data_IF_429844191608
#
_entry.id   IF_429844191608
#
_cell.length_a   1.000
_cell.length_b   1.000
_cell.length_c   1.000
_cell.angle_alpha   90.00
_cell.angle_beta   90.00
_cell.angle_gamma   90.00
#
_symmetry.space_group_name_H-M   'P 1'
#
loop_
_entity.id
_entity.type
_entity.pdbx_description
1 polymer ?
#
# COMPACT_ATOMS: atom_id res chain seq x y z
N UNK A 1 -3.20 14.79 -8.28
CA UNK A 1 -4.27 14.87 -7.61
C UNK A 1 -4.89 13.49 -7.03
N UNK A 2 -5.37 13.56 -6.14
CA UNK A 2 -5.13 12.17 -5.31
C UNK A 2 -6.62 11.69 -6.57
N UNK A 3 -6.52 9.68 -7.21
CA UNK A 3 -7.83 9.93 -7.48
C UNK A 3 -8.94 9.68 -6.74
N UNK A 4 -9.85 9.21 -7.25
CA UNK A 4 -11.01 8.36 -6.54
C UNK A 4 -10.99 6.86 -7.03
N UNK A 5 -11.25 6.29 -5.58
CA UNK A 5 -11.07 4.90 -5.67
C UNK A 5 -12.39 4.25 -5.06
N UNK A 6 -13.11 3.30 -5.67
CA UNK A 6 -14.09 2.42 -5.23
C UNK A 6 -13.78 0.87 -6.13
N UNK A 7 -13.47 0.19 -4.89
CA UNK A 7 -13.13 -1.42 -5.19
C UNK A 7 -14.36 -1.99 -5.27
N UNK A 8 -15.65 -1.67 -4.89
CA UNK A 8 -16.67 -2.23 -4.79
C UNK A 8 -17.13 -3.31 -5.81
N UNK A 9 -17.50 -4.58 -5.12
CA UNK A 9 -17.40 -5.69 -6.29
C UNK A 9 -16.06 -5.99 -6.96
N UNK A 10 -15.31 -5.49 -7.08
CA UNK A 10 -13.89 -6.14 -7.33
C UNK A 10 -13.18 -6.90 -6.76
N UNK A 11 -12.98 -7.69 -7.98
CA UNK A 11 -12.01 -9.19 -7.41
C UNK A 11 -11.59 -9.65 -8.76
N UNK A 12 -9.59 -9.56 -8.15
CA UNK A 12 -8.78 -9.75 -8.92
C UNK A 12 -7.96 -10.86 -8.33
N UNK A 13 -8.20 -11.74 -9.36
CA UNK A 13 -7.49 -13.01 -9.33
C UNK A 13 -6.12 -13.39 -9.68
N UNK A 14 -5.28 -13.64 -9.16
CA UNK A 14 -3.91 -14.11 -9.60
C UNK A 14 -3.77 -15.71 -9.42
N UNK A 15 -2.31 -16.54 -9.76
CA UNK A 15 -2.20 -17.54 -9.77
C UNK A 15 -2.43 -18.01 -7.99
N UNK A 16 -2.18 -17.70 -6.79
CA UNK A 16 -1.98 -18.17 -5.51
C UNK A 16 -2.96 -17.13 -4.77
N UNK A 17 -3.83 -16.32 -5.49
CA UNK A 17 -4.42 -14.98 -4.22
C UNK A 17 -6.16 -14.71 -5.13
N UNK A 18 -6.62 -14.61 -4.39
CA UNK A 18 -7.69 -13.63 -4.39
C UNK A 18 -7.55 -11.83 -3.71
N UNK A 19 -7.71 -10.97 -5.17
CA UNK A 19 -7.70 -9.91 -3.91
C UNK A 19 -9.33 -9.14 -4.03
N UNK A 20 -9.70 -8.94 -3.19
CA UNK A 20 -11.13 -8.27 -3.16
C UNK A 20 -11.52 -7.11 -2.04
N UNK A 21 -12.69 -6.54 -2.15
CA UNK A 21 -13.12 -5.86 -0.66
C UNK A 21 -13.28 -6.30 0.29
N UNK A 22 -12.28 -5.91 1.38
CA UNK A 22 -13.34 -6.93 3.00
C UNK A 22 -14.38 -6.65 2.93
N UNK A 23 -15.01 -7.81 3.80
CA UNK A 23 -16.34 -7.43 4.23
C UNK A 23 -15.77 -8.13 6.43
N UNK A 24 -16.92 -7.91 6.99
CA UNK A 24 -17.47 -8.08 8.06
C UNK A 24 -16.70 -9.25 8.86
N UNK A 25 -16.72 -10.57 8.31
CA UNK A 25 -16.62 -12.01 8.80
C UNK A 25 -15.07 -12.11 8.59
N UNK A 26 -14.23 -11.24 8.17
CA UNK A 26 -12.76 -11.18 8.10
C UNK A 26 -12.04 -10.91 9.31
N UNK A 27 -13.02 -10.47 10.54
CA UNK A 27 -12.89 -9.92 11.56
C UNK A 27 -11.28 -10.82 12.41
N UNK A 28 -11.67 -12.33 12.41
CA UNK A 28 -11.01 -13.29 13.05
C UNK A 28 -9.61 -13.31 12.03
N UNK A 29 -9.87 -13.40 11.36
CA UNK A 29 -7.92 -13.49 10.03
C UNK A 29 -7.15 -12.13 10.32
N UNK A 30 -8.16 -10.80 10.18
CA UNK A 30 -7.58 -9.55 10.59
C UNK A 30 -6.62 -9.19 11.64
N UNK A 31 -7.40 -9.82 12.52
CA UNK A 31 -6.87 -9.60 13.81
C UNK A 31 -6.18 -10.97 14.36
N UNK A 32 -6.09 -11.83 13.95
CA UNK A 32 -4.61 -12.86 13.84
C UNK A 32 -3.40 -12.57 13.64
N UNK A 33 -3.40 -11.92 12.11
CA UNK A 33 -2.36 -11.17 11.55
C UNK A 33 -1.68 -9.98 12.11
N UNK A 34 -3.09 -9.57 12.69
CA UNK A 34 -2.29 -7.53 13.22
C UNK A 34 -2.11 -7.80 14.37
N UNK A 35 -2.46 -8.67 15.29
CA UNK A 35 -1.76 -9.04 16.89
C UNK A 35 -0.16 -8.91 16.73
N UNK A 36 0.16 -9.61 15.89
CA UNK A 36 1.52 -10.82 15.80
C UNK A 36 2.91 -9.13 15.67
N UNK A 37 3.37 -9.58 16.92
CA UNK A 37 4.35 -8.70 17.30
C UNK A 37 5.68 -8.94 15.67
N UNK A 38 6.21 -7.79 15.41
CA UNK A 38 6.86 -7.12 14.59
C UNK A 38 6.07 -6.98 12.72
N UNK A 39 4.81 -7.49 12.84
CA UNK A 39 3.83 -7.38 11.44
C UNK A 39 3.50 -5.82 11.62
N UNK A 40 3.08 -5.35 12.43
CA UNK A 40 2.41 -3.56 12.28
C UNK A 40 3.38 -2.66 12.21
N UNK A 41 5.00 -2.98 12.93
CA UNK A 41 5.96 -2.09 12.95
C UNK A 41 6.44 -1.96 11.89
N UNK A 42 6.55 -3.06 10.71
CA UNK A 42 6.94 -2.72 9.47
C UNK A 42 5.71 -1.75 8.25
N UNK A 43 4.78 -1.41 9.23
CA UNK A 43 3.83 -0.53 8.55
C UNK A 43 3.49 0.46 9.22
N UNK A 44 4.20 1.12 10.31
CA UNK A 44 4.42 2.18 11.42
C UNK A 44 3.34 2.09 12.14
N UNK A 45 3.15 0.99 12.67
CA UNK A 45 1.66 0.95 13.67
C UNK A 45 2.20 -0.63 14.65
N UNK A 46 1.68 -0.31 15.89
CA UNK A 46 1.62 -1.15 16.98
C UNK A 46 0.86 -2.08 16.75
N UNK A 47 0.96 -3.85 17.56
CA UNK A 47 0.24 -4.52 17.14
C UNK A 47 -1.12 -4.35 17.70
N UNK A 48 -2.42 -4.67 17.19
CA UNK A 48 -3.65 -4.82 17.44
C UNK A 48 -3.90 -5.56 19.21
N UNK A 49 -4.05 -4.70 19.86
CA UNK A 49 -4.60 -5.01 21.46
C UNK A 49 -5.50 -6.21 21.58
N UNK A 50 -6.79 -6.26 20.79
CA UNK A 50 -8.04 -6.90 20.81
C UNK A 50 -9.07 -6.66 19.64
N UNK A 51 -9.83 -7.74 19.77
CA UNK A 51 -10.70 -7.34 18.13
C UNK A 51 -11.52 -6.57 18.12
N UNK A 52 -12.02 -5.88 19.49
CA UNK A 52 -12.42 -4.40 18.90
C UNK A 52 -11.90 -3.04 18.40
N UNK A 53 -10.39 -3.23 18.75
CA UNK A 53 -9.67 -2.07 17.88
C UNK A 53 -9.12 -2.84 15.76
N UNK A 54 -9.52 -3.99 15.85
CA UNK A 54 -9.42 -4.55 14.61
C UNK A 54 -10.35 -3.95 13.72
N UNK A 55 -11.58 -4.21 14.82
CA UNK A 55 -13.17 -4.39 13.99
C UNK A 55 -13.15 -2.77 13.59
N UNK A 56 -12.69 -2.11 14.34
CA UNK A 56 -12.94 -0.49 14.09
C UNK A 56 -12.01 -0.52 12.94
N UNK A 57 -10.71 -0.78 12.54
CA UNK A 57 -10.35 -0.32 11.30
C UNK A 57 -10.56 -1.32 10.34
N UNK A 58 -10.67 -2.30 10.28
CA UNK A 58 -11.65 -3.32 9.27
C UNK A 58 -12.89 -2.83 8.72
N UNK A 59 -13.57 -2.19 9.71
CA UNK A 59 -14.53 -1.09 9.25
C UNK A 59 -14.22 0.15 8.66
N UNK A 60 -13.02 0.44 9.16
CA UNK A 60 -12.27 1.98 8.08
C UNK A 60 -12.25 1.13 6.78
N UNK A 61 -11.74 0.03 6.10
CA UNK A 61 -11.45 -0.41 5.32
C UNK A 61 -12.88 -0.38 4.22
N UNK A 62 -13.87 -1.17 5.05
CA UNK A 62 -14.79 -1.80 4.27
C UNK A 62 -15.77 -0.28 4.26
N UNK A 63 -16.10 0.62 4.79
CA UNK A 63 -16.15 2.14 4.31
C UNK A 63 -15.23 2.93 3.00
N UNK A 64 -14.07 3.06 3.38
CA UNK A 64 -13.34 3.59 2.76
C UNK A 64 -13.13 2.82 1.04
N UNK A 65 -13.65 2.19 1.31
CA UNK A 65 -13.60 1.25 -0.39
C UNK A 65 -12.38 1.24 -1.27
N UNK A 66 -11.36 1.21 -0.39
CA UNK A 66 -10.02 1.40 -1.27
C UNK A 66 -9.27 0.13 -1.22
N UNK A 67 -9.55 -0.81 0.52
CA UNK A 67 -8.28 -1.42 0.35
C UNK A 67 -8.89 -2.82 0.32
N UNK A 68 -8.08 -3.43 -0.29
CA UNK A 68 -8.19 -4.89 -0.82
C UNK A 68 -7.52 -6.01 0.62
N UNK A 69 -8.65 -6.90 0.86
CA UNK A 69 -7.84 -8.26 1.62
C UNK A 69 -7.29 -9.10 0.58
N UNK A 70 -6.52 -9.88 0.71
CA UNK A 70 -5.34 -10.37 0.45
C UNK A 70 -5.48 -12.08 0.57
N UNK A 71 -6.70 -12.76 -0.29
CA UNK A 71 -6.56 -13.61 0.31
C UNK A 71 -6.06 -14.81 -0.22
N UNK A 72 -6.03 -16.13 0.67
CA UNK A 72 -5.09 -17.56 -0.04
C UNK A 72 -5.50 -18.29 0.69
N UNK A 73 -6.07 -19.54 0.10
CA UNK A 73 -7.01 -20.53 0.21
C UNK A 73 -8.02 -20.26 1.09
N UNK A 74 -8.99 -19.38 0.78
CA UNK A 74 -9.93 -19.05 1.71
C UNK A 74 -9.83 -18.16 2.82
N UNK A 75 -7.95 -18.03 3.32
CA UNK A 75 -7.90 -17.24 4.23
C UNK A 75 -7.01 -15.85 3.91
N UNK A 76 -7.86 -14.53 4.79
CA UNK A 76 -7.40 -13.70 4.50
C UNK A 76 -6.20 -13.75 5.21
N UNK A 77 -4.89 -13.41 4.76
CA UNK A 77 -4.02 -13.44 5.02
C UNK A 77 -2.85 -11.72 5.10
N UNK A 78 -3.79 -10.65 4.82
CA UNK A 78 -3.23 -9.45 4.59
C UNK A 78 -3.88 -8.42 3.62
N UNK A 79 -3.75 -7.07 3.91
CA UNK A 79 -4.27 -6.02 3.17
C UNK A 79 -3.27 -5.24 2.62
N UNK A 80 -3.67 -4.88 1.06
CA UNK A 80 -3.26 -3.63 0.08
C UNK A 80 -4.37 -2.50 0.11
N UNK A 81 -3.77 -1.53 0.32
CA UNK A 81 -4.67 -0.11 0.27
C UNK A 81 -4.33 0.99 -0.80
N UNK A 82 -5.21 1.71 -1.32
CA UNK A 82 -4.87 2.51 -2.36
C UNK A 82 -5.11 4.30 -1.74
N UNK A 83 -4.29 4.29 -1.03
CA UNK A 83 -4.38 5.54 0.22
C UNK A 83 -4.19 6.77 -0.54
N UNK A 84 -4.48 7.95 0.02
CA UNK A 84 -4.23 9.59 -0.49
C UNK A 84 -2.63 9.69 0.11
N UNK A 85 -2.45 10.29 -1.00
CA UNK A 85 -1.02 10.95 -1.04
C UNK A 85 -0.83 12.18 -0.59
N UNK A 86 0.32 12.36 -0.23
CA UNK A 86 0.42 14.00 0.42
C UNK A 86 -0.03 14.60 1.63
N UNK A 87 -0.79 13.62 2.24
CA UNK A 87 -1.16 14.25 3.57
C UNK A 87 -0.71 15.27 4.26
N UNK A 88 0.95 14.78 4.57
CA UNK A 88 1.87 15.79 5.55
C UNK A 88 2.30 16.89 4.75
N UNK A 89 2.76 16.45 3.49
CA UNK A 89 3.63 17.31 2.19
C UNK A 89 3.09 17.21 1.17
N UNK A 90 2.26 18.64 0.66
CA UNK A 90 1.83 19.17 -0.61
C UNK A 90 3.14 18.88 -1.65
N UNK A 91 2.63 17.53 -2.71
CA UNK A 91 3.65 16.75 -3.41
C UNK A 91 3.11 17.93 -5.06
N UNK A 92 3.27 19.19 -4.77
CA UNK A 92 2.77 20.07 -6.04
C UNK A 92 3.01 19.61 -7.62
N UNK A 93 4.25 18.46 -8.13
CA UNK A 93 5.00 18.29 -8.84
C UNK A 93 3.70 17.38 -9.49
N UNK A 94 2.66 16.52 -9.03
CA UNK A 94 1.84 15.70 -9.42
C UNK A 94 0.25 16.23 -9.69
N UNK A 95 0.76 17.61 -9.39
CA UNK A 95 -0.54 18.86 -10.20
C UNK A 95 -1.21 18.60 -11.39
N UNK A 96 -2.36 17.76 -11.52
CA UNK A 96 -2.73 17.76 -12.63
C UNK A 96 -2.83 16.50 -12.95
N UNK A 97 -2.30 15.46 -12.85
CA UNK A 97 -2.07 14.09 -12.61
C UNK A 97 -3.14 13.41 -11.37
N UNK A 98 -3.43 12.40 -12.00
CA UNK A 98 -4.01 11.17 -11.17
C UNK A 98 -3.58 10.16 -10.68
N UNK A 99 -3.30 9.92 -9.08
CA UNK A 99 -2.56 9.09 -8.66
C UNK A 99 -3.22 8.74 -6.93
N UNK A 100 -2.49 7.74 -6.49
CA UNK A 100 -2.69 7.19 -5.20
C UNK A 100 -1.19 6.66 -4.86
N UNK A 101 -1.09 6.20 -3.13
CA UNK A 101 -0.16 5.72 -3.22
C UNK A 101 -0.60 4.19 -2.40
N UNK A 102 0.70 3.59 -2.20
CA UNK A 102 0.03 2.25 -1.60
C UNK A 102 0.62 1.65 -0.82
N UNK A 103 -0.37 1.00 0.48
CA UNK A 103 0.14 0.72 1.60
C UNK A 103 -0.31 -0.75 1.60
N UNK A 104 0.58 -1.47 2.63
CA UNK A 104 0.11 -3.13 2.41
C UNK A 104 1.01 -3.66 3.19
N UNK A 105 0.30 -4.72 3.72
CA UNK A 105 0.61 -5.83 5.07
C UNK A 105 0.32 -6.73 5.20
N UNK A 106 1.43 -7.84 5.26
CA UNK A 106 1.06 -9.17 4.99
C UNK A 106 1.40 -9.80 6.55
N UNK A 107 0.49 -11.07 6.81
CA UNK A 107 1.24 -12.05 7.97
C UNK A 107 2.04 -12.44 8.10
N UNK A 108 2.81 -12.88 8.94
CA UNK A 108 4.32 -13.25 9.04
C UNK A 108 4.57 -14.64 8.75
N UNK A 109 3.39 -15.23 9.13
CA UNK A 109 3.55 -16.92 8.48
C UNK A 109 3.39 -16.97 6.98
N UNK A 110 3.66 -16.15 6.01
CA UNK A 110 3.91 -15.74 4.44
C UNK A 110 4.99 -15.44 3.93
N UNK A 111 5.66 -14.38 5.10
CA UNK A 111 6.47 -13.63 4.41
C UNK A 111 7.65 -14.81 3.59
N UNK A 112 8.35 -14.10 3.07
CA UNK A 112 9.43 -14.78 1.76
C UNK A 112 9.15 -15.59 0.62
N UNK A 113 7.83 -15.68 0.38
CA UNK A 113 7.31 -16.58 -0.24
C UNK A 113 6.75 -15.82 -1.72
N UNK A 114 6.91 -14.21 -1.92
CA UNK A 114 7.05 -13.78 -2.86
C UNK A 114 5.59 -13.32 -3.35
N UNK A 115 4.14 -13.45 -2.09
CA UNK A 115 3.38 -13.03 -2.73
C UNK A 115 2.67 -11.65 -2.46
N UNK A 116 3.46 -11.12 -1.76
CA UNK A 116 3.13 -9.69 -1.66
C UNK A 116 3.36 -8.64 -3.25
N UNK A 117 4.54 -9.16 -3.86
CA UNK A 117 4.92 -8.91 -4.78
C UNK A 117 3.66 -8.89 -6.02
N UNK A 118 3.07 -10.05 -6.21
CA UNK A 118 2.30 -11.13 -6.96
C UNK A 118 0.70 -10.08 -6.69
N UNK A 119 0.51 -9.92 -5.07
CA UNK A 119 -0.26 -8.48 -4.61
C UNK A 119 -0.30 -7.13 -5.71
N UNK A 120 1.01 -7.01 -5.24
CA UNK A 120 1.19 -5.42 -5.28
C UNK A 120 1.31 -5.51 -7.30
N UNK A 121 1.96 -6.08 -7.70
CA UNK A 121 1.49 -6.17 -9.61
C UNK A 121 0.15 -6.33 -9.95
N UNK A 122 -0.36 -7.03 -9.24
CA UNK A 122 -1.61 -6.83 -9.57
C UNK A 122 -2.40 -6.04 -9.68
N UNK A 123 -2.59 -5.09 -8.31
CA UNK A 123 -3.49 -4.22 -8.07
C UNK A 123 -2.80 -2.99 -9.10
N UNK A 124 -1.24 -2.48 -9.25
CA UNK A 124 -1.10 -1.91 -10.08
C UNK A 124 -1.32 -1.90 -11.13
N UNK A 125 -1.73 -2.94 -12.45
CA UNK A 125 -2.11 -3.39 -13.34
C UNK A 125 -4.04 -3.02 -13.20
N UNK A 126 -4.34 -3.36 -12.46
CA UNK A 126 -5.91 -2.60 -12.28
C UNK A 126 -5.90 -1.42 -12.11
N UNK A 127 -4.60 -0.77 -11.44
CA UNK A 127 -5.29 1.37 -11.05
C UNK A 127 -5.02 1.47 -12.03
N UNK A 128 -3.39 0.79 -12.98
CA UNK A 128 -3.37 1.96 -14.30
C UNK A 128 -3.80 1.39 -15.44
N UNK A 129 -4.34 0.21 -15.80
CA UNK A 129 -5.73 -0.54 -16.97
C UNK A 129 -7.05 -0.24 -17.18
N UNK A 130 -7.94 0.02 -16.00
CA UNK A 130 -8.63 -0.03 -15.63
C UNK A 130 -9.35 1.13 -14.68
N UNK A 131 -8.65 2.13 -13.71
CA UNK A 131 -8.88 3.20 -13.06
C UNK A 131 -8.19 4.03 -13.84
N UNK A 132 -7.03 4.00 -14.75
CA UNK A 132 -6.29 4.47 -15.33
C UNK A 132 -5.61 5.86 -15.22
N UNK A 133 -4.94 5.12 -13.37
CA UNK A 133 -4.18 6.18 -12.95
C UNK A 133 -2.75 6.68 -13.32
N UNK A 134 -2.46 7.58 -13.22
CA UNK A 134 -1.38 8.25 -13.82
C UNK A 134 0.38 7.76 -13.36
N UNK A 135 0.09 7.80 -12.11
CA UNK A 135 1.20 7.31 -11.12
C UNK A 135 0.55 6.67 -9.77
N UNK A 136 1.66 5.68 -9.47
CA UNK A 136 1.58 5.40 -7.85
C UNK A 136 2.88 5.61 -7.14
N UNK A 137 2.99 5.85 -6.26
CA UNK A 137 3.23 5.91 -5.13
C UNK A 137 3.52 5.38 -3.78
N UNK A 138 4.66 5.06 -3.58
CA UNK A 138 4.94 3.86 -2.17
C UNK A 138 6.12 4.31 -1.65
N UNK A 139 5.72 4.05 -0.31
CA UNK A 139 6.52 4.16 1.12
C UNK A 139 7.18 3.49 1.53
N UNK A 140 8.63 3.67 1.92
CA UNK A 140 9.63 2.08 2.97
C UNK A 140 9.98 2.80 3.83
N UNK A 141 10.57 2.18 5.16
CA UNK A 141 11.41 2.63 6.17
C UNK A 141 12.53 2.02 5.48
N UNK A 142 13.73 2.93 6.38
CA UNK A 142 14.96 2.36 5.97
C UNK A 142 15.24 0.85 6.55
N UNK A 143 14.87 0.20 7.54
CA UNK A 143 14.82 -0.55 8.33
C UNK A 143 14.27 -2.11 7.55
N UNK A 144 13.10 -1.42 6.94
CA UNK A 144 12.23 -2.45 6.38
C UNK A 144 12.85 -3.10 5.01
N UNK A 145 13.77 -3.61 4.69
CA UNK A 145 14.41 -4.50 3.56
C UNK A 145 12.94 -5.31 2.65
N UNK A 146 12.63 -5.64 3.11
CA UNK A 146 11.45 -6.33 2.52
C UNK A 146 10.33 -5.65 1.76
N UNK A 147 9.71 -4.64 2.02
CA UNK A 147 8.96 -3.70 1.48
C UNK A 147 10.15 -3.25 0.18
N UNK A 148 11.29 -2.86 0.41
CA UNK A 148 11.72 -2.23 -0.35
C UNK A 148 11.91 -3.44 -1.70
N UNK A 149 12.35 -4.41 -1.17
CA UNK A 149 12.49 -5.48 -2.58
C UNK A 149 10.69 -6.10 -2.60
N UNK A 150 9.83 -5.50 -2.48
CA UNK A 150 8.94 -5.30 -3.32
C UNK A 150 8.62 -4.49 -3.90
N UNK A 151 8.97 -3.58 -3.56
CA UNK A 151 8.63 -2.35 -4.74
C UNK A 151 9.75 -2.44 -5.61
N UNK A 152 10.97 -2.69 -5.46
CA UNK A 152 11.90 -2.85 -6.69
C UNK A 152 11.35 -3.76 -7.46
N UNK A 153 11.16 -5.47 -7.22
CA UNK A 153 10.66 -5.96 -8.33
C UNK A 153 8.86 -5.68 -8.79
N UNK A 154 8.38 -4.85 -8.21
CA UNK A 154 6.86 -4.21 -9.07
C UNK A 154 7.66 -3.12 -9.99
N UNK A 155 8.72 -2.69 -9.94
CA UNK A 155 9.55 -1.80 -11.10
C UNK A 155 9.37 -0.14 -10.20
N UNK A 156 8.90 -0.24 -8.98
CA UNK A 156 8.96 1.35 -8.71
C UNK A 156 10.60 1.75 -8.39
N UNK A 157 10.81 3.21 -8.65
CA UNK A 157 11.97 4.04 -8.38
C UNK A 157 11.88 4.94 -7.67
N UNK A 158 13.07 5.21 -6.71
CA UNK A 158 13.41 5.99 -6.00
C UNK A 158 12.80 7.06 -6.41
N UNK A 159 12.66 7.82 -5.61
CA UNK A 159 11.96 9.28 -5.89
C UNK A 159 12.38 10.63 -4.97
N UNK A 160 11.91 10.32 -3.74
CA UNK A 160 12.34 11.46 -2.47
C UNK A 160 13.03 10.32 -1.83
N UNK A 161 13.42 11.03 -0.97
CA UNK A 161 14.09 10.35 1.07
C UNK A 161 13.34 11.42 1.79
N UNK A 162 12.90 11.10 2.95
CA UNK A 162 11.76 11.76 3.99
C UNK A 162 12.21 11.04 5.24
N UNK A 163 11.73 11.96 6.06
CA UNK A 163 11.28 11.12 7.28
C UNK A 163 9.83 11.30 7.85
N UNK A 164 9.46 9.49 8.18
CA UNK A 164 7.92 9.42 7.85
C UNK A 164 7.53 9.36 9.55
N UNK A 165 6.50 10.06 9.57
CA UNK A 165 5.87 10.19 10.97
C UNK A 165 5.35 8.49 11.51
N UNK A 166 5.35 8.03 12.33
CA UNK A 166 4.62 6.38 12.89
C UNK A 166 3.59 6.48 13.21
N UNK A 167 2.23 6.12 12.94
CA UNK A 167 1.78 5.88 14.34
C UNK A 167 1.73 5.27 15.68
N UNK A 168 3.23 5.11 15.67
CA UNK A 168 3.98 4.80 16.59
C UNK A 168 4.37 5.77 17.50
N UNK A 169 3.98 6.79 17.22
CA UNK A 169 4.87 7.97 17.80
C UNK A 169 6.19 8.21 17.35
N UNK A 170 6.83 7.39 16.41
CA UNK A 170 8.05 7.85 15.95
C UNK A 170 8.34 8.38 14.61
N UNK A 171 9.79 8.94 14.56
CA UNK A 171 9.81 9.24 13.42
C UNK A 171 10.82 8.62 12.39
N UNK A 172 11.06 8.41 11.27
CA UNK A 172 11.74 7.18 10.88
C UNK A 172 12.56 7.35 9.42
N UNK A 173 13.46 7.38 9.18
CA UNK A 173 13.99 7.58 7.93
C UNK A 173 13.54 6.35 6.69
N UNK A 174 13.24 7.25 5.57
CA UNK A 174 12.57 6.17 4.66
C UNK A 174 12.74 6.62 3.01
N UNK A 175 12.31 5.83 2.12
CA UNK A 175 12.43 6.29 0.84
C UNK A 175 10.62 6.20 0.23
N UNK A 176 10.50 6.93 -0.22
CA UNK A 176 9.05 7.20 -0.87
C UNK A 176 9.48 6.70 -2.45
N UNK A 177 9.10 5.75 -3.21
CA UNK A 177 9.34 5.44 -4.32
C UNK A 177 7.99 5.86 -5.36
N UNK A 178 7.86 6.10 -6.19
CA UNK A 178 6.89 6.60 -7.97
C UNK A 178 7.21 5.23 -8.83
N UNK A 179 6.24 4.72 -9.72
CA UNK A 179 6.19 4.42 -10.23
C UNK A 179 4.90 5.11 -11.96
N UNK A 180 5.06 5.29 -12.61
CA UNK A 180 4.46 6.12 -13.67
C UNK A 180 3.69 4.86 -14.31
N UNK A 181 2.46 5.37 -15.17
CA UNK A 181 1.97 4.51 -15.61
C UNK A 181 2.49 4.54 -17.51
N UNK A 182 2.88 2.97 -17.73
CA UNK A 182 3.22 2.95 -19.26
C UNK A 182 2.95 3.22 -19.83
N UNK A 183 1.71 3.55 -20.30
CA UNK A 183 1.04 3.62 -21.48
C UNK A 183 0.61 5.13 -21.34
N UNK A 184 1.05 6.00 -20.71
CA UNK A 184 0.98 7.07 -20.36
C UNK A 184 1.76 8.21 -20.83
N UNK A 185 1.88 9.45 -21.67
CA UNK A 185 3.63 10.15 -21.26
C UNK A 185 3.16 11.21 -19.67
N UNK A 186 4.06 11.30 -19.22
CA UNK A 186 4.19 11.62 -18.03
C UNK A 186 5.30 12.68 -17.45
N UNK A 187 5.27 13.91 -17.78
CA UNK A 187 5.97 14.61 -17.12
C UNK A 187 6.03 15.74 -16.08
N UNK A 188 7.17 15.37 -15.09
CA UNK A 188 6.32 15.96 -13.59
C UNK A 188 7.38 17.16 -13.72
N UNK A 189 6.85 17.90 -13.40
CA UNK A 189 8.02 19.38 -12.89
C UNK A 189 8.40 19.73 -11.48
N UNK A 190 9.57 19.21 -11.02
CA UNK A 190 10.22 19.25 -9.87
C UNK A 190 10.45 20.73 -9.62
N UNK A 191 9.97 21.07 -8.15
CA UNK A 191 10.22 22.34 -7.89
C UNK A 191 11.76 22.13 -7.08
N UNK A 192 11.91 20.98 -6.54
CA UNK A 192 13.12 20.52 -5.76
C UNK A 192 13.70 19.28 -5.88
N UNK A 193 14.32 19.68 -7.34
CA UNK A 193 15.48 18.58 -8.15
C UNK A 193 16.58 18.01 -6.86
N UNK A 194 17.46 17.99 -5.87
CA UNK A 194 18.32 18.35 -4.35
C UNK A 194 17.70 17.14 -4.24
N UNK A 195 16.16 17.11 -3.70
CA UNK A 195 15.32 16.18 -2.70
C UNK A 195 15.27 14.14 -3.78
N UNK A 196 15.34 14.58 -4.97
CA UNK A 196 15.39 13.53 -6.15
C UNK A 196 16.17 12.50 -5.73
N UNK A 197 16.34 10.85 -5.99
CA UNK A 197 17.53 10.15 -5.80
C UNK A 197 17.67 10.13 -7.10
N UNK A 198 18.89 10.18 -7.40
CA UNK A 198 19.30 9.64 -8.86
C UNK A 198 19.40 8.20 -9.11
#
# INVERSE_FOLDING_TARGET
MNATIDITGVTIKTERLVLRPFCEEELDDFYEYAKVDGVGQMAGWLPHQNKEESARILRSFIDGKKTFAIVKDGKTIGSLGAEKYGMEDRLTEFDGYQGRELGYVLSKAYWGQGLMTEAVQAVIKYLFERLELDFLLCGYYDFNKRSRRVQEKCGFKPYRKLIMETRMGTKEPGVLNLITNPTKEIVFKFSHPETLID
#
